data_IF_539847172477
#
_entry.id   IF_539847172477
#
_cell.length_a   1.000
_cell.length_b   1.000
_cell.length_c   1.000
_cell.angle_alpha   90.00
_cell.angle_beta   90.00
_cell.angle_gamma   90.00
#
_symmetry.space_group_name_H-M   'P 1'
#
loop_
_entity.id
_entity.type
_entity.pdbx_description
1 polymer ?
#
# COMPACT_ATOMS: atom_id res chain seq x y z
N UNK A 1 20.44 6.00 -17.09
CA UNK A 1 19.52 4.94 -16.56
C UNK A 1 19.65 4.55 -14.98
N UNK A 2 18.53 4.88 -14.30
CA UNK A 2 19.13 4.55 -13.19
C UNK A 2 18.96 2.63 -13.67
N UNK A 3 19.23 2.06 -12.49
CA UNK A 3 18.89 0.24 -12.89
C UNK A 3 18.42 -0.18 -11.96
N UNK A 4 17.24 -0.94 -12.45
CA UNK A 4 16.24 -1.40 -11.31
C UNK A 4 16.75 -2.04 -10.78
N UNK A 5 16.26 -1.79 -9.53
CA UNK A 5 17.36 -2.85 -7.99
C UNK A 5 15.28 -3.39 -7.49
N UNK A 6 15.96 -5.12 -7.65
CA UNK A 6 14.87 -6.03 -7.08
C UNK A 6 15.30 -7.32 -5.71
N UNK A 7 14.82 -6.66 -4.54
CA UNK A 7 15.22 -7.91 -3.39
C UNK A 7 13.91 -8.94 -3.64
N UNK A 8 14.36 -10.03 -3.18
CA UNK A 8 13.03 -10.71 -2.72
C UNK A 8 13.59 -12.09 -1.41
N UNK A 9 12.57 -12.55 -0.84
CA UNK A 9 12.53 -13.27 0.22
C UNK A 9 11.82 -14.21 -0.05
N UNK A 10 11.72 -15.22 0.66
CA UNK A 10 10.45 -16.41 1.27
C UNK A 10 9.92 -15.43 2.53
N UNK A 11 8.64 -15.38 2.16
CA UNK A 11 7.94 -15.02 3.35
C UNK A 11 6.76 -16.08 3.51
N UNK A 12 6.80 -16.94 4.55
CA UNK A 12 5.39 -18.14 4.49
C UNK A 12 5.69 -19.09 3.56
N UNK A 13 4.68 -19.48 2.91
CA UNK A 13 4.53 -20.51 1.79
C UNK A 13 4.71 -19.69 0.26
N UNK A 14 5.14 -18.54 0.61
CA UNK A 14 5.43 -17.46 -0.94
C UNK A 14 6.50 -16.92 -0.90
N UNK A 15 6.70 -15.78 -2.45
CA UNK A 15 7.95 -15.10 -2.44
C UNK A 15 7.19 -13.61 -2.41
N UNK A 16 7.66 -13.23 -1.02
CA UNK A 16 7.83 -11.61 -1.48
C UNK A 16 8.99 -10.99 -1.94
N UNK A 17 8.86 -9.90 -2.96
CA UNK A 17 9.77 -9.21 -3.95
C UNK A 17 9.20 -7.84 -3.89
N UNK A 18 10.10 -7.49 -3.79
CA UNK A 18 10.03 -5.77 -3.64
C UNK A 18 10.97 -5.27 -4.69
N UNK A 19 10.56 -4.00 -6.29
CA UNK A 19 11.38 -3.81 -6.87
C UNK A 19 10.94 -2.45 -7.03
N UNK A 20 12.08 -1.55 -7.34
CA UNK A 20 12.09 -0.15 -7.36
C UNK A 20 12.86 0.19 -8.39
N UNK A 21 12.96 1.68 -9.01
CA UNK A 21 13.53 2.26 -10.26
C UNK A 21 13.11 1.79 -11.69
N UNK A 22 11.51 1.11 -11.76
CA UNK A 22 11.28 0.17 -13.02
C UNK A 22 10.32 1.13 -13.17
N UNK A 23 9.56 1.50 -12.79
CA UNK A 23 7.77 2.26 -13.08
C UNK A 23 8.31 3.83 -12.58
N UNK A 24 7.02 4.60 -12.97
CA UNK A 24 6.69 5.75 -12.40
C UNK A 24 7.93 6.79 -12.12
N UNK A 25 9.43 6.86 -12.80
CA UNK A 25 10.50 7.60 -12.81
C UNK A 25 10.37 9.06 -12.37
N UNK A 26 8.90 9.51 -12.10
CA UNK A 26 8.72 11.32 -12.22
C UNK A 26 8.35 11.35 -10.51
N UNK A 27 7.83 10.42 -10.26
CA UNK A 27 7.33 10.50 -8.49
C UNK A 27 8.67 10.14 -8.05
N UNK A 28 8.67 10.74 -6.28
CA UNK A 28 9.55 10.58 -5.38
C UNK A 28 10.14 9.60 -4.98
N UNK A 29 9.39 8.71 -5.14
CA UNK A 29 9.98 7.25 -5.13
C UNK A 29 8.65 5.89 -5.44
N UNK A 30 8.99 5.19 -6.50
CA UNK A 30 8.28 4.20 -6.44
C UNK A 30 8.67 3.04 -6.45
N UNK A 31 7.79 1.80 -5.78
CA UNK A 31 7.90 0.78 -5.53
C UNK A 31 6.93 -0.31 -6.08
N UNK A 32 7.30 -1.26 -6.57
CA UNK A 32 6.38 -2.65 -7.18
C UNK A 32 6.66 -3.60 -6.06
N UNK A 33 5.57 -4.08 -4.98
CA UNK A 33 5.45 -5.18 -4.05
C UNK A 33 4.78 -6.78 -4.54
N UNK A 34 5.12 -7.32 -4.71
CA UNK A 34 4.65 -8.23 -5.28
C UNK A 34 4.69 -9.84 -3.98
N UNK A 35 3.75 -10.64 -3.77
CA UNK A 35 3.46 -11.46 -3.17
C UNK A 35 2.65 -12.55 -3.41
N UNK A 36 3.31 -13.83 -3.95
CA UNK A 36 2.56 -14.43 -5.06
C UNK A 36 2.48 -13.96 -6.31
N UNK A 37 1.46 -14.43 -6.56
CA UNK A 37 0.67 -13.44 -7.97
C UNK A 37 -0.25 -12.39 -7.72
N UNK A 38 -0.25 -11.65 -6.20
CA UNK A 38 -0.94 -10.37 -5.95
C UNK A 38 0.05 -9.02 -6.40
N UNK A 39 0.24 -8.76 -6.71
CA UNK A 39 1.18 -7.76 -7.22
C UNK A 39 0.23 -5.63 -6.80
N UNK A 40 0.98 -5.16 -6.05
CA UNK A 40 0.85 -3.61 -5.77
C UNK A 40 1.99 -2.72 -6.07
N UNK A 41 1.52 -1.50 -6.99
CA UNK A 41 2.67 -0.42 -7.45
C UNK A 41 2.19 0.59 -5.80
N UNK A 42 3.34 1.36 -5.59
CA UNK A 42 3.24 2.41 -4.88
C UNK A 42 3.90 2.97 -5.03
N UNK A 43 3.51 4.77 -5.46
CA UNK A 43 3.50 5.72 -5.80
C UNK A 43 3.74 6.58 -4.51
N UNK A 44 4.87 7.43 -3.88
CA UNK A 44 4.98 9.18 -3.32
C UNK A 44 5.47 9.62 -3.98
N UNK A 45 4.92 11.04 -4.03
CA UNK A 45 5.47 12.19 -4.45
C UNK A 45 4.95 13.41 -3.44
N UNK A 46 6.14 14.52 -3.01
CA UNK A 46 6.26 14.90 -2.04
C UNK A 46 6.31 16.60 -2.64
N UNK A 47 6.09 17.40 -2.25
CA UNK A 47 6.41 18.61 -3.14
C UNK A 47 7.43 19.11 -2.24
N UNK A 48 8.36 19.96 -2.80
CA UNK A 48 9.43 20.33 -2.41
C UNK A 48 9.48 21.70 -1.46
N UNK A 49 8.20 22.27 -1.41
CA UNK A 49 8.05 23.23 -0.35
C UNK A 49 6.55 23.37 0.35
N UNK A 50 6.71 23.91 1.62
CA UNK A 50 5.69 23.96 2.18
C UNK A 50 4.40 25.12 2.09
N UNK A 51 3.10 24.95 1.65
CA UNK A 51 2.49 25.83 1.15
C UNK A 51 2.31 26.75 2.61
N UNK A 52 2.56 28.01 2.01
CA UNK A 52 1.88 29.39 3.32
C UNK A 52 0.85 28.43 3.75
N UNK A 53 0.53 29.45 4.82
CA UNK A 53 -0.96 29.35 5.77
C UNK A 53 -1.45 27.78 5.83
N UNK A 54 -0.59 26.66 5.84
CA UNK A 54 -0.77 25.55 6.83
C UNK A 54 -0.33 25.17 7.69
N UNK A 55 -1.64 24.96 8.61
CA UNK A 55 -1.14 24.42 10.32
C UNK A 55 -0.84 23.26 10.72
N UNK A 56 -1.27 22.56 9.20
CA UNK A 56 -1.04 20.55 9.59
C UNK A 56 -0.44 20.03 7.91
N UNK A 57 -0.13 18.88 8.73
CA UNK A 57 0.30 18.19 7.92
C UNK A 57 -0.47 17.43 6.59
N UNK A 58 -0.45 18.03 5.58
CA UNK A 58 -1.59 17.29 4.24
C UNK A 58 -0.72 16.32 3.46
N UNK A 59 -1.14 15.10 4.20
CA UNK A 59 -1.16 13.24 3.71
C UNK A 59 -1.85 12.97 3.32
N UNK A 60 -2.49 12.42 1.98
CA UNK A 60 -3.18 11.82 0.94
C UNK A 60 -2.80 10.62 0.90
N UNK A 61 -3.23 9.63 1.32
CA UNK A 61 -2.90 8.13 0.96
C UNK A 61 -4.52 7.83 0.00
N UNK A 62 -4.20 6.94 -1.04
CA UNK A 62 -5.29 6.70 -2.06
C UNK A 62 -4.78 5.29 -2.28
N UNK A 63 -5.91 4.61 -1.34
CA UNK A 63 -5.77 2.79 -2.46
C UNK A 63 -6.68 2.69 -3.80
N UNK A 64 -6.40 1.90 -4.24
CA UNK A 64 -7.52 1.63 -5.57
C UNK A 64 -7.05 0.29 -5.95
N UNK A 65 -8.17 -0.83 -6.15
CA UNK A 65 -8.57 -1.75 -6.40
C UNK A 65 -8.74 -1.83 -8.34
N UNK A 66 -8.29 -2.22 -8.80
CA UNK A 66 -8.46 -2.03 -10.07
C UNK A 66 -9.03 -3.51 -10.94
N UNK A 67 -10.64 -3.16 -11.83
CA UNK A 67 -11.18 -4.10 -11.86
C UNK A 67 -10.29 -5.07 -13.05
N UNK A 68 -9.62 -4.92 -13.71
CA UNK A 68 -8.99 -5.65 -14.40
C UNK A 68 -7.42 -6.27 -13.96
N UNK A 69 -6.85 -5.86 -12.17
CA UNK A 69 -5.84 -6.84 -11.60
C UNK A 69 -6.99 -8.33 -11.34
N UNK A 70 -8.35 -8.48 -11.27
CA UNK A 70 -8.84 -9.76 -11.20
C UNK A 70 -8.97 -9.84 -12.49
N UNK A 71 -8.80 -9.69 -13.68
CA UNK A 71 -9.12 -10.25 -15.13
C UNK A 71 -11.13 -9.45 -15.16
N UNK A 72 -11.08 -8.38 -14.66
CA UNK A 72 -12.47 -8.24 -14.74
C UNK A 72 -13.02 -6.63 -15.46
N UNK A 73 -13.98 -6.75 -16.01
CA UNK A 73 -14.84 -4.84 -16.62
C UNK A 73 -15.32 -4.73 -15.60
N UNK A 74 -15.15 -3.20 -15.25
CA UNK A 74 -16.16 -2.45 -14.85
C UNK A 74 -17.67 -2.62 -15.20
N UNK A 75 -18.43 -2.94 -13.86
CA UNK A 75 -19.77 -2.87 -14.12
C UNK A 75 -20.27 -1.49 -14.44
N UNK A 76 -21.91 -2.01 -14.88
CA UNK A 76 -22.44 -1.11 -15.02
C UNK A 76 -22.89 -0.27 -16.43
N UNK A 77 -23.55 0.83 -16.47
CA UNK A 77 -23.73 1.44 -17.60
C UNK A 77 -22.77 2.01 -18.66
N UNK A 78 -21.49 2.76 -17.95
CA UNK A 78 -20.34 3.39 -18.36
C UNK A 78 -19.45 2.32 -18.54
N UNK A 79 -18.96 1.04 -18.11
CA UNK A 79 -17.86 0.51 -18.09
C UNK A 79 -16.71 1.15 -17.44
N UNK A 80 -16.66 1.64 -16.55
CA UNK A 80 -15.88 2.84 -16.47
C UNK A 80 -15.82 2.28 -14.24
N UNK A 81 -14.51 2.37 -13.94
CA UNK A 81 -13.79 2.96 -12.32
C UNK A 81 -14.74 4.08 -12.21
N UNK A 82 -15.27 3.51 -11.00
CA UNK A 82 -16.23 4.54 -10.36
C UNK A 82 -15.46 5.03 -9.37
N UNK A 83 -16.17 5.66 -8.23
CA UNK A 83 -15.81 6.16 -6.98
C UNK A 83 -15.04 5.42 -6.37
N UNK A 84 -13.77 5.15 -5.55
CA UNK A 84 -13.50 3.95 -4.12
C UNK A 84 -14.55 3.45 -3.74
N UNK A 85 -14.61 2.45 -3.44
CA UNK A 85 -15.42 1.59 -2.68
C UNK A 85 -15.22 1.79 -1.08
N UNK A 86 -16.38 1.91 -0.35
CA UNK A 86 -16.25 1.86 1.05
C UNK A 86 -14.68 0.95 1.61
N UNK A 87 -14.59 -0.32 1.16
CA UNK A 87 -13.35 -1.45 1.27
C UNK A 87 -12.11 -0.41 1.00
N UNK A 88 -11.93 0.21 0.11
CA UNK A 88 -10.76 0.92 -0.51
C UNK A 88 -10.62 2.21 0.77
N UNK A 89 -11.44 3.01 0.62
CA UNK A 89 -11.47 4.05 1.61
C UNK A 89 -11.20 3.76 2.98
N UNK A 90 -11.62 2.52 3.33
CA UNK A 90 -10.66 2.09 5.00
C UNK A 90 -9.40 1.40 4.97
N UNK A 91 -9.06 0.85 3.68
CA UNK A 91 -7.90 0.14 3.31
C UNK A 91 -7.04 1.68 3.26
N UNK A 92 -7.20 2.89 2.88
CA UNK A 92 -6.56 3.60 2.43
C UNK A 92 -6.46 4.46 3.98
N UNK A 93 -7.44 4.15 4.78
CA UNK A 93 -7.27 5.02 6.02
C UNK A 93 -6.61 4.12 7.36
N UNK A 94 -6.73 2.50 7.30
CA UNK A 94 -5.88 1.73 7.88
C UNK A 94 -4.05 1.69 6.99
N UNK A 95 -3.91 2.31 6.10
CA UNK A 95 -2.59 2.81 5.61
C UNK A 95 -2.07 4.29 6.36
N UNK A 96 -3.00 5.53 6.02
CA UNK A 96 -2.99 6.39 6.41
C UNK A 96 -2.13 6.66 7.81
N UNK A 97 -3.16 6.07 8.88
CA UNK A 97 -3.02 6.09 10.68
C UNK A 97 -1.40 5.59 10.93
N UNK A 98 -0.67 4.29 10.50
CA UNK A 98 0.33 4.27 11.22
C UNK A 98 1.62 4.98 10.31
N UNK A 99 1.31 5.43 9.65
CA UNK A 99 2.45 6.27 8.45
C UNK A 99 2.53 7.92 9.08
N UNK A 100 1.26 8.59 9.59
CA UNK A 100 1.17 10.07 9.69
C UNK A 100 2.23 10.23 11.34
N UNK A 101 2.20 9.36 11.87
CA UNK A 101 2.55 10.22 13.61
C UNK A 101 4.17 9.74 12.99
N UNK A 102 4.23 8.79 11.95
CA UNK A 102 6.43 8.92 11.71
C UNK A 102 6.97 10.15 11.03
N UNK A 103 5.91 11.25 10.58
CA UNK A 103 6.89 12.17 10.26
C UNK A 103 7.16 13.25 11.55
N UNK A 104 8.31 14.11 11.69
CA UNK A 104 8.48 14.66 12.46
C UNK A 104 7.52 16.35 12.41
N UNK A 105 7.46 16.32 13.73
CA UNK A 105 6.84 17.48 13.95
C UNK A 105 7.03 18.77 13.04
N UNK A 106 6.23 19.26 12.13
CA UNK A 106 6.75 20.49 11.71
C UNK A 106 7.05 20.32 9.86
N UNK A 107 6.95 19.23 9.69
CA UNK A 107 6.81 18.53 8.19
C UNK A 107 5.50 18.79 7.62
N UNK A 108 5.33 19.95 6.85
CA UNK A 108 4.23 20.37 6.34
C UNK A 108 4.59 20.34 4.83
N UNK A 109 4.98 19.25 4.53
CA UNK A 109 4.98 19.52 2.84
C UNK A 109 4.13 18.35 2.48
N UNK A 110 3.15 18.79 1.37
CA UNK A 110 2.00 18.15 0.30
C UNK A 110 2.61 16.56 0.00
N UNK A 111 2.33 15.69 1.07
CA UNK A 111 2.96 14.13 0.47
C UNK A 111 1.83 13.24 -0.27
N UNK A 112 2.04 12.87 -0.65
CA UNK A 112 0.66 11.82 -1.73
C UNK A 112 1.35 10.29 -1.84
N UNK A 113 0.69 9.48 -1.28
CA UNK A 113 1.13 8.30 -1.43
C UNK A 113 -0.10 7.61 -2.08
N UNK A 114 0.25 7.05 -3.52
CA UNK A 114 -1.28 6.40 -4.39
C UNK A 114 -0.37 4.87 -4.18
N UNK A 115 -1.59 3.95 -4.27
CA UNK A 115 -1.72 2.35 -4.59
C UNK A 115 -2.43 2.42 -4.88
N UNK A 116 -1.90 1.24 -6.32
CA UNK A 116 -2.58 0.79 -6.90
C UNK A 116 -2.49 -0.68 -7.32
N UNK A 117 -3.21 -1.50 -7.29
CA UNK A 117 -3.27 -2.99 -7.17
C UNK A 117 -3.50 -3.46 -8.72
N UNK A 118 -2.30 -4.11 -9.20
CA UNK A 118 -1.85 -4.27 -10.58
C UNK A 118 -2.63 -5.79 -10.81
N UNK A 119 -2.33 -6.80 -9.95
CA UNK A 119 -2.76 -7.69 -9.86
C UNK A 119 -3.38 -8.71 -8.52
N UNK A 120 -4.11 -9.25 -8.74
CA UNK A 120 -4.81 -10.01 -7.36
C UNK A 120 -5.11 -11.08 -8.00
N UNK A 121 -4.89 -12.28 -6.74
CA UNK A 121 -4.79 -13.71 -7.21
C UNK A 121 -5.90 -13.43 -6.05
N UNK A 122 -6.63 -14.70 -5.89
CA UNK A 122 -7.85 -14.87 -4.54
C UNK A 122 -7.93 -15.01 -3.23
N UNK A 123 -6.71 -15.29 -3.08
CA UNK A 123 -6.32 -15.99 -1.80
C UNK A 123 -5.72 -14.74 -0.98
N UNK A 124 -4.72 -14.22 -1.50
CA UNK A 124 -3.69 -13.29 -1.10
C UNK A 124 -4.21 -11.59 -1.01
N UNK A 125 -4.79 -11.54 0.35
CA UNK A 125 -5.41 -10.24 0.59
C UNK A 125 -4.03 -8.62 -0.01
N UNK A 126 -4.60 -8.30 -1.05
CA UNK A 126 -4.07 -6.84 -1.44
C UNK A 126 -3.66 -5.75 -0.25
N UNK A 127 -4.22 -5.41 0.90
CA UNK A 127 -4.38 -4.98 1.43
C UNK A 127 -2.70 -5.18 2.68
N UNK A 128 -2.79 -5.77 2.88
CA UNK A 128 -0.89 -5.72 3.72
C UNK A 128 -0.19 -6.03 2.85
N UNK A 129 0.07 -6.15 1.50
CA UNK A 129 0.92 -5.75 0.49
C UNK A 129 1.27 -4.20 -0.05
N UNK A 130 0.20 -3.73 -0.08
CA UNK A 130 -0.53 -2.04 -0.06
C UNK A 130 0.39 -1.68 0.81
N UNK A 131 0.15 -1.75 2.19
CA UNK A 131 1.09 -1.35 3.55
C UNK A 131 2.58 -1.47 3.66
N UNK A 132 3.20 -2.57 2.78
CA UNK A 132 4.36 -3.07 2.65
C UNK A 132 4.73 -2.37 1.53
N UNK A 133 4.23 -2.32 0.30
CA UNK A 133 4.49 -1.04 -0.59
C UNK A 133 4.57 0.29 -0.14
N UNK A 134 3.14 0.77 0.38
CA UNK A 134 3.51 2.43 0.94
C UNK A 134 4.78 2.57 1.90
N UNK A 135 4.86 1.71 3.01
CA UNK A 135 5.89 1.22 3.96
C UNK A 135 7.80 1.54 3.31
N UNK A 136 7.72 0.62 1.86
CA UNK A 136 8.89 0.87 1.18
C UNK A 136 9.06 1.51 0.42
N UNK A 137 7.87 2.61 -0.02
CA UNK A 137 7.99 3.73 -1.38
C UNK A 137 8.52 5.16 -0.18
N UNK A 138 8.16 4.59 1.21
CA UNK A 138 8.09 6.30 1.88
C UNK A 138 9.34 6.36 2.13
N UNK A 139 9.98 4.98 2.69
CA UNK A 139 11.43 4.40 3.15
C UNK A 139 12.49 4.80 1.98
N UNK A 140 12.42 5.15 0.81
CA UNK A 140 12.63 4.83 -0.58
C UNK A 140 13.01 6.57 -0.36
N UNK A 141 11.82 7.21 -0.31
CA UNK A 141 11.53 8.09 -1.38
C UNK A 141 12.55 9.40 -0.19
N UNK A 142 13.37 8.76 0.50
CA UNK A 142 14.37 10.48 1.18
C UNK A 142 13.59 11.65 1.64
N UNK A 143 12.00 11.43 1.89
CA UNK A 143 11.39 12.23 2.57
C UNK A 143 11.77 12.07 4.15
N UNK A 144 11.59 12.76 4.89
CA UNK A 144 12.06 12.60 6.90
C UNK A 144 10.60 11.43 7.35
N UNK A 145 10.54 10.20 7.03
CA UNK A 145 9.99 9.45 7.36
C UNK A 145 10.60 8.03 8.49
N UNK A 146 9.98 8.35 9.78
CA UNK A 146 10.79 7.78 11.03
C UNK A 146 10.23 6.31 10.70
N UNK A 147 10.02 5.92 9.43
CA UNK A 147 9.69 4.08 9.46
C UNK A 147 10.41 3.57 9.20
N UNK A 148 10.57 2.05 8.17
CA UNK A 148 9.61 1.51 8.04
C UNK A 148 8.23 0.77 9.27
N UNK A 149 7.20 0.66 8.29
CA UNK A 149 6.44 -0.02 9.45
C UNK A 149 6.13 -0.88 8.61
N UNK A 150 5.56 -2.72 9.80
CA UNK A 150 5.09 -3.60 9.08
C UNK A 150 3.44 -3.88 9.61
N UNK A 151 2.51 -4.83 8.63
CA UNK A 151 1.47 -5.24 9.01
C UNK A 151 1.09 -6.62 9.42
N UNK A 152 0.27 -7.26 9.70
CA UNK A 152 -0.24 -8.00 9.38
C UNK A 152 -1.40 -8.38 9.70
N UNK A 153 -2.40 -8.96 9.39
CA UNK A 153 -4.12 -9.59 9.56
C UNK A 153 -4.34 -10.69 10.57
N UNK A 154 -4.31 -10.18 11.89
CA UNK A 154 -4.20 -10.98 12.86
C UNK A 154 -5.81 -11.32 12.92
N UNK A 155 -6.79 -12.78 13.33
CA UNK A 155 -8.05 -13.03 13.36
C UNK A 155 -7.84 -13.88 14.68
N UNK A 156 -8.77 -13.89 15.82
CA UNK A 156 -9.55 -14.38 16.72
C UNK A 156 -10.48 -15.28 17.15
N UNK A 157 -10.50 -16.61 16.66
CA UNK A 157 -11.10 -17.38 16.78
C UNK A 157 -11.98 -18.33 18.08
N UNK A 158 -11.78 -17.52 19.13
CA UNK A 158 -12.23 -18.01 20.42
C UNK A 158 -13.39 -18.85 20.73
N UNK A 159 -14.52 -18.61 19.97
CA UNK A 159 -15.83 -19.73 19.86
C UNK A 159 -15.38 -20.70 18.97
N UNK A 160 -14.42 -20.51 18.27
CA UNK A 160 -14.43 -22.19 17.47
C UNK A 160 -13.14 -22.84 17.45
N UNK A 161 -12.12 -22.02 18.86
CA UNK A 161 -11.39 -23.17 19.05
C UNK A 161 -12.01 -24.44 19.93
N UNK A 162 -12.91 -23.89 20.54
CA UNK A 162 -13.44 -24.94 21.39
C UNK A 162 -14.16 -26.24 20.55
N UNK A 163 -14.83 -26.22 19.96
CA UNK A 163 -15.46 -27.71 19.14
C UNK A 163 -13.41 -28.53 19.04
N UNK A 164 -12.87 -28.00 18.50
CA UNK A 164 -11.56 -28.53 18.20
C UNK A 164 -11.12 -29.02 18.95
N UNK A 165 -11.34 -29.08 20.37
CA UNK A 165 -10.56 -29.76 21.71
C UNK A 165 -11.13 -30.51 21.95
N UNK A 166 -12.37 -30.73 21.82
CA UNK A 166 -12.81 -32.33 22.00
C UNK A 166 -13.09 -33.05 21.38
N UNK A 167 -12.77 -33.08 19.93
CA UNK A 167 -12.66 -33.63 19.09
C UNK A 167 -11.34 -34.74 18.98
N UNK A 168 -10.64 -34.42 19.84
CA UNK A 168 -9.23 -35.67 20.54
C UNK A 168 -9.91 -36.91 21.48
#
# INVERSE_FOLDING_TARGET
MEKAISREMNWGNQVLKIETGKVAKQATASTIVSYGDTVVMANVVAAKTAKPDIDFFPLTVSYQEKFYAAGKIPGGFFKREGRPTEFETLTSRLIDRPIRPLFPEGFKNETQVILTVLSHDTETNPDIVAMIAASSALTLSGIPFMGPIGGCRAVSYTHLTLPTKRIV
#
